data_IF_351083062577
#
_entry.id   IF_351083062577
#
_cell.length_a   1.000
_cell.length_b   1.000
_cell.length_c   1.000
_cell.angle_alpha   90.00
_cell.angle_beta   90.00
_cell.angle_gamma   90.00
#
_symmetry.space_group_name_H-M   'P 1'
#
loop_
_entity.id
_entity.type
_entity.pdbx_description
1 polymer ?
#
# COMPACT_ATOMS: atom_id res chain seq x y z
N UNK A 1 17.85 15.31 0.14
CA UNK A 1 17.58 15.18 -0.93
C UNK A 1 16.87 13.85 -1.60
N UNK A 2 15.92 13.33 -0.83
CA UNK A 2 14.38 12.64 -1.45
C UNK A 2 13.84 13.67 -1.68
N UNK A 3 13.49 14.81 -1.00
CA UNK A 3 12.16 15.71 -1.37
C UNK A 3 12.53 16.60 -1.98
N UNK A 4 13.71 16.48 -2.19
CA UNK A 4 13.97 18.03 -3.79
C UNK A 4 13.65 16.89 -5.03
N UNK A 5 14.49 15.68 -4.82
CA UNK A 5 14.13 14.72 -6.27
C UNK A 5 12.70 14.35 -6.65
N UNK A 6 11.52 14.40 -5.26
CA UNK A 6 10.63 14.53 -5.41
C UNK A 6 9.35 15.81 -6.25
N UNK A 7 9.87 16.76 -5.53
CA UNK A 7 9.82 17.98 -6.13
C UNK A 7 9.76 18.41 -7.52
N UNK A 8 11.10 18.41 -7.73
CA UNK A 8 11.64 18.94 -9.45
C UNK A 8 11.68 17.76 -9.84
N UNK A 9 10.93 16.91 -10.31
CA UNK A 9 10.71 15.61 -11.41
C UNK A 9 12.08 15.24 -12.22
N UNK A 10 13.08 15.63 -12.16
CA UNK A 10 14.16 15.59 -12.82
C UNK A 10 15.10 14.79 -11.85
N UNK A 11 14.88 13.57 -11.16
CA UNK A 11 15.38 13.19 -9.96
C UNK A 11 15.90 11.59 -10.56
N UNK A 12 15.89 11.39 -11.77
CA UNK A 12 16.31 9.75 -12.11
C UNK A 12 17.26 9.21 -11.92
N UNK A 13 18.67 10.53 -12.09
CA UNK A 13 20.31 9.99 -11.67
C UNK A 13 20.17 10.08 -9.76
N UNK A 14 18.72 10.34 -8.71
CA UNK A 14 19.00 9.89 -7.44
C UNK A 14 17.94 8.07 -7.29
N UNK A 15 17.49 8.14 -8.32
CA UNK A 15 16.60 6.75 -8.00
C UNK A 15 17.60 5.71 -7.18
N UNK A 16 18.78 5.23 -7.86
CA UNK A 16 19.61 4.21 -7.39
C UNK A 16 19.49 4.82 -5.59
N UNK A 17 20.08 6.00 -4.83
CA UNK A 17 20.10 6.24 -3.80
C UNK A 17 19.09 6.26 -3.05
N UNK A 18 17.97 7.08 -3.96
CA UNK A 18 16.42 6.46 -3.01
C UNK A 18 16.11 4.95 -2.44
N UNK A 19 16.08 4.11 -3.86
CA UNK A 19 15.96 2.76 -3.42
C UNK A 19 16.59 2.39 -2.30
N UNK A 20 17.87 2.44 -2.37
CA UNK A 20 19.09 2.31 -1.15
C UNK A 20 18.46 2.74 -0.20
N UNK A 21 18.33 3.99 0.02
CA UNK A 21 17.46 4.66 1.33
C UNK A 21 15.76 3.76 1.76
N UNK A 22 15.36 3.73 0.63
CA UNK A 22 13.80 3.02 0.67
C UNK A 22 14.10 1.35 1.41
N UNK A 23 15.02 0.97 0.85
CA UNK A 23 15.65 -0.29 1.34
C UNK A 23 15.87 -0.51 2.63
N UNK A 24 16.89 0.43 3.10
CA UNK A 24 17.57 0.71 4.66
C UNK A 24 16.66 1.15 6.17
N UNK A 25 15.91 1.88 5.38
CA UNK A 25 14.66 2.27 6.22
C UNK A 25 13.47 1.09 6.03
N UNK A 26 13.60 0.25 5.38
CA UNK A 26 12.34 -0.67 5.24
C UNK A 26 11.20 -0.20 5.11
N UNK A 27 11.07 0.96 4.34
CA UNK A 27 9.91 2.09 3.74
C UNK A 27 8.59 1.09 3.19
N UNK A 28 9.05 0.16 2.03
CA UNK A 28 8.27 -0.27 1.12
C UNK A 28 7.34 -1.91 2.01
N UNK A 29 8.27 -2.41 2.77
CA UNK A 29 7.61 -3.56 3.79
C UNK A 29 6.51 -2.72 4.92
N UNK A 30 7.17 -1.48 5.30
CA UNK A 30 6.28 -0.63 6.12
C UNK A 30 5.26 -0.48 5.67
N UNK A 31 4.60 0.26 4.34
CA UNK A 31 3.69 0.99 3.62
C UNK A 31 3.45 -0.31 3.03
N UNK A 32 3.89 -1.37 2.84
CA UNK A 32 2.82 -2.79 2.77
C UNK A 32 1.56 -3.06 3.85
N UNK A 33 2.74 -3.24 5.10
CA UNK A 33 2.14 -3.35 6.42
C UNK A 33 1.08 -2.51 6.86
N UNK A 34 0.95 -1.12 6.56
CA UNK A 34 0.35 -0.11 6.88
C UNK A 34 -1.05 -0.11 5.92
N UNK A 35 -0.77 -0.87 4.87
CA UNK A 35 -2.11 -1.01 3.50
C UNK A 35 -2.58 -2.08 3.90
N UNK A 36 -1.83 -3.46 4.65
CA UNK A 36 -2.91 -4.29 4.96
C UNK A 36 -3.27 -3.62 5.82
N UNK A 37 -2.85 -2.89 7.21
CA UNK A 37 -3.70 -2.96 8.40
C UNK A 37 -5.20 -1.78 8.02
N UNK A 38 -4.66 -1.07 6.68
CA UNK A 38 -6.09 -0.49 6.33
C UNK A 38 -7.44 -1.20 5.57
N UNK A 39 -6.56 -2.34 4.89
CA UNK A 39 -7.57 -3.59 4.23
C UNK A 39 -8.42 -3.93 5.70
N UNK A 40 -7.98 -4.84 6.46
CA UNK A 40 -8.52 -5.37 7.26
C UNK A 40 -9.76 -4.26 8.38
N UNK A 41 -9.08 -2.96 8.74
CA UNK A 41 -10.59 -2.06 9.24
C UNK A 41 -11.36 -1.96 8.19
N UNK A 42 -10.83 -2.11 6.52
CA UNK A 42 -12.16 -2.03 5.98
C UNK A 42 -12.93 -3.29 5.51
N UNK A 43 -12.39 -4.90 5.94
CA UNK A 43 -13.05 -5.65 6.01
C UNK A 43 -14.13 -5.49 7.63
N UNK A 44 -13.25 -5.74 8.38
CA UNK A 44 -14.17 -5.19 9.66
C UNK A 44 -15.61 -4.43 9.81
N UNK A 45 -15.14 -3.30 8.98
CA UNK A 45 -16.36 -2.38 9.02
C UNK A 45 -17.53 -3.11 8.27
N UNK A 46 -17.12 -3.95 7.00
CA UNK A 46 -18.36 -4.62 6.66
C UNK A 46 -19.16 -6.01 7.48
N UNK A 47 -18.25 -5.68 8.60
CA UNK A 47 -18.99 -7.05 9.42
C UNK A 47 -20.98 -7.06 10.22
N UNK A 48 -20.95 -5.39 9.97
CA UNK A 48 -22.64 -4.98 10.17
C UNK A 48 -23.29 -5.03 9.14
N UNK A 49 -22.74 -5.87 7.82
CA UNK A 49 -23.60 -5.96 6.93
C UNK A 49 -24.25 -7.38 6.99
N UNK A 50 -25.10 -7.82 6.58
CA UNK A 50 -25.43 -9.27 6.65
C UNK A 50 -24.81 -9.91 5.16
N UNK A 51 -24.81 -11.30 6.14
CA UNK A 51 -24.61 -12.29 4.95
C UNK A 51 -24.75 -12.23 3.15
N UNK A 52 -24.07 -12.29 2.82
CA UNK A 52 -24.09 -11.72 0.95
C UNK A 52 -23.08 -12.11 -0.09
N UNK A 53 -23.73 -12.60 -0.96
CA UNK A 53 -22.60 -12.57 -2.35
C UNK A 53 -22.11 -11.01 -2.55
N UNK A 54 -22.34 -9.62 -2.35
CA UNK A 54 -22.03 -8.57 -2.08
C UNK A 54 -20.68 -8.08 -0.97
N UNK A 55 -21.24 -8.35 -0.34
CA UNK A 55 -20.26 -8.43 1.06
C UNK A 55 -19.12 -9.24 0.53
N UNK A 56 -19.69 -10.27 0.21
CA UNK A 56 -18.01 -11.14 -0.52
C UNK A 56 -17.21 -10.32 -1.23
N UNK A 57 -18.22 -9.49 -2.66
CA UNK A 57 -17.23 -9.15 -3.41
C UNK A 57 -16.40 -7.85 -3.16
N UNK A 58 -17.17 -7.54 -1.55
CA UNK A 58 -16.37 -5.81 -1.21
C UNK A 58 -14.98 -6.52 -0.33
N UNK A 59 -15.02 -7.43 0.42
CA UNK A 59 -13.97 -7.88 1.15
C UNK A 59 -12.59 -8.26 0.53
N UNK A 60 -13.24 -9.12 -0.77
CA UNK A 60 -12.08 -9.60 -2.34
C UNK A 60 -11.37 -8.36 -2.68
N UNK A 61 -12.56 -6.92 -3.22
CA UNK A 61 -11.81 -5.94 -3.17
C UNK A 61 -10.81 -5.60 -2.54
N UNK A 62 -10.69 -5.68 -1.23
CA UNK A 62 -9.78 -5.33 -0.07
C UNK A 62 -8.93 -6.18 -0.21
N UNK A 63 -8.72 -6.91 -0.28
CA UNK A 63 -7.98 -7.95 -0.22
C UNK A 63 -6.97 -8.12 -1.83
N UNK A 64 -7.59 -7.82 -3.07
CA UNK A 64 -7.20 -7.85 -4.23
C UNK A 64 -6.17 -6.25 -4.45
N UNK A 65 -6.50 -4.94 -3.46
CA UNK A 65 -5.91 -3.52 -3.37
C UNK A 65 -4.87 -3.79 -2.70
N UNK A 66 -4.32 -5.15 -1.61
CA UNK A 66 -3.27 -4.71 -1.16
C UNK A 66 -2.28 -5.94 -1.80
N UNK A 67 -2.60 -6.94 -1.83
CA UNK A 67 -1.47 -8.04 -2.51
C UNK A 67 -1.33 -7.91 -4.14
N UNK A 68 -0.94 -7.07 -4.63
CA UNK A 68 -0.78 -6.78 -6.10
C UNK A 68 0.92 -7.05 -6.10
N UNK A 69 0.61 -8.60 -6.67
CA UNK A 69 1.69 -9.63 -7.43
C UNK A 69 1.73 -9.04 -8.74
N UNK A 70 2.91 -8.75 -9.36
CA UNK A 70 3.03 -7.88 -10.64
C UNK A 70 3.83 -8.65 -11.29
#
# INVERSE_FOLDING_TARGET
MIRGAIEQGNGRHLLDAVLETMATCGSLEWTQKRAEEEADKAIAALQVLPDSPWREALIGLAHIAVQRDH
#
